data_IF_541640579814
#
_entry.id   IF_541640579814
#
_cell.length_a   1.000
_cell.length_b   1.000
_cell.length_c   1.000
_cell.angle_alpha   90.00
_cell.angle_beta   90.00
_cell.angle_gamma   90.00
#
_symmetry.space_group_name_H-M   'P 1'
#
loop_
_entity.id
_entity.type
_entity.pdbx_description
1 polymer ?
#
# COMPACT_ATOMS: atom_id res chain seq x y z
N UNK A 1 4.83 14.41 -29.39
CA UNK A 1 4.24 15.54 -29.30
C UNK A 1 4.93 16.57 -29.90
N UNK A 2 6.27 17.08 -28.88
CA UNK A 2 6.96 18.27 -28.50
C UNK A 2 7.81 18.46 -29.60
N UNK A 3 8.47 17.14 -29.67
CA UNK A 3 9.56 16.69 -30.40
C UNK A 3 8.66 17.44 -32.01
N UNK A 4 7.89 16.68 -32.59
CA UNK A 4 7.30 16.66 -34.15
C UNK A 4 6.64 18.09 -34.21
N UNK A 5 6.11 18.33 -33.39
CA UNK A 5 5.36 19.75 -33.82
C UNK A 5 6.78 20.87 -33.86
N UNK A 6 7.53 21.00 -33.17
CA UNK A 6 8.92 21.71 -33.38
C UNK A 6 9.25 21.32 -34.80
N UNK A 7 9.27 20.01 -35.28
CA UNK A 7 9.91 20.00 -36.60
C UNK A 7 8.91 20.12 -37.42
N UNK A 8 7.47 20.75 -37.41
CA UNK A 8 6.69 20.69 -38.10
C UNK A 8 6.11 22.44 -38.20
N UNK A 9 6.64 23.28 -36.99
CA UNK A 9 6.07 24.63 -37.44
C UNK A 9 5.80 25.57 -38.38
N UNK A 10 6.89 25.11 -39.56
CA UNK A 10 6.97 25.60 -41.00
C UNK A 10 5.98 25.28 -41.90
N UNK A 11 5.42 23.74 -41.27
CA UNK A 11 3.93 23.17 -42.34
C UNK A 11 3.38 23.83 -41.80
N UNK A 12 2.82 23.77 -40.32
CA UNK A 12 1.82 24.41 -39.80
C UNK A 12 2.12 26.45 -40.37
N UNK A 13 3.10 26.91 -40.46
CA UNK A 13 3.17 28.39 -41.10
C UNK A 13 2.53 28.07 -42.49
N UNK A 14 3.02 27.24 -43.49
CA UNK A 14 2.37 27.19 -44.86
C UNK A 14 0.79 26.97 -44.81
N UNK A 15 0.34 25.58 -44.23
CA UNK A 15 -1.08 25.69 -44.16
C UNK A 15 -1.96 27.37 -43.45
N UNK A 16 -1.12 27.87 -42.65
CA UNK A 16 -2.26 29.28 -42.28
C UNK A 16 -2.16 29.75 -43.49
N UNK A 17 -1.14 29.81 -44.25
CA UNK A 17 -1.01 30.99 -45.10
C UNK A 17 -1.55 30.79 -46.16
N UNK A 18 -2.17 29.63 -46.66
CA UNK A 18 -3.36 29.07 -47.69
C UNK A 18 -4.80 29.47 -47.26
N UNK A 19 -4.99 29.54 -45.20
CA UNK A 19 -6.23 29.97 -44.69
C UNK A 19 -6.39 28.61 -43.97
N UNK A 20 -5.84 27.81 -43.26
CA UNK A 20 -6.07 26.81 -42.54
C UNK A 20 -6.47 27.24 -41.37
N UNK A 21 -7.95 27.31 -40.74
CA UNK A 21 -8.19 27.75 -39.27
C UNK A 21 -7.37 26.54 -38.10
N UNK A 22 -7.32 27.58 -36.88
CA UNK A 22 -6.72 26.81 -35.95
C UNK A 22 -7.61 25.53 -35.63
N UNK A 23 -8.91 25.28 -35.48
CA UNK A 23 -9.89 24.10 -35.20
C UNK A 23 -9.28 23.24 -36.09
N UNK A 24 -9.02 23.05 -37.84
CA UNK A 24 -8.43 22.23 -38.62
C UNK A 24 -7.16 21.36 -38.25
N UNK A 25 -6.25 22.85 -38.05
CA UNK A 25 -5.21 21.80 -37.34
C UNK A 25 -4.96 21.26 -36.25
N UNK A 26 -5.65 21.80 -35.44
CA UNK A 26 -5.74 21.06 -33.90
C UNK A 26 -6.74 19.87 -33.88
N UNK A 27 -7.42 19.29 -34.97
CA UNK A 27 -8.16 17.94 -35.35
C UNK A 27 -7.49 17.37 -35.83
N UNK A 28 -6.27 17.96 -36.61
CA UNK A 28 -5.24 16.70 -37.12
C UNK A 28 -4.67 16.08 -36.43
N UNK A 29 -3.99 17.09 -35.58
CA UNK A 29 -2.80 16.55 -34.85
C UNK A 29 -3.82 15.86 -33.56
N UNK A 30 -4.84 16.20 -33.44
CA UNK A 30 -5.73 15.24 -31.86
C UNK A 30 -5.84 14.22 -32.84
N UNK A 31 -6.23 14.06 -33.75
CA UNK A 31 -6.84 12.48 -34.68
C UNK A 31 -5.46 11.85 -34.15
N UNK A 32 -4.27 12.24 -34.65
CA UNK A 32 -2.64 11.02 -35.04
C UNK A 32 -3.19 10.70 -33.21
N UNK A 33 -3.33 11.75 -32.36
CA UNK A 33 -3.37 11.26 -31.14
C UNK A 33 -4.06 9.94 -30.77
N UNK A 34 -5.25 10.30 -30.85
CA UNK A 34 -6.08 9.40 -30.39
C UNK A 34 -6.16 8.23 -31.49
N UNK A 35 -5.49 8.12 -32.95
CA UNK A 35 -5.14 6.62 -33.25
C UNK A 35 -3.91 6.02 -32.56
N UNK A 36 -2.84 6.73 -32.27
CA UNK A 36 -1.73 5.95 -31.29
C UNK A 36 -2.86 5.47 -30.04
N UNK A 37 -3.35 6.52 -29.72
CA UNK A 37 -3.78 6.31 -28.20
C UNK A 37 -4.95 4.72 -28.54
N UNK A 38 -5.39 4.55 -29.78
CA UNK A 38 -6.49 3.29 -30.36
C UNK A 38 -5.46 1.77 -29.99
N UNK A 39 -4.29 2.18 -31.22
CA UNK A 39 -3.32 1.47 -31.42
C UNK A 39 -2.76 0.78 -29.94
N UNK A 40 -2.36 1.36 -29.19
CA UNK A 40 -2.12 1.69 -27.89
C UNK A 40 -3.04 0.75 -27.11
N UNK A 41 -4.14 0.77 -27.32
CA UNK A 41 -5.48 -0.31 -26.15
C UNK A 41 -5.36 -1.24 -26.87
N UNK A 42 -5.07 -2.04 -28.43
CA UNK A 42 -4.87 -3.02 -29.01
C UNK A 42 -4.50 -3.58 -28.47
N UNK A 43 -3.00 -3.42 -28.01
CA UNK A 43 -2.37 -4.41 -27.79
C UNK A 43 -2.13 -4.28 -25.76
N UNK A 44 -2.56 -2.81 -25.48
CA UNK A 44 -2.63 -3.12 -24.13
C UNK A 44 -4.00 -3.72 -23.43
N UNK A 45 -4.87 -4.03 -23.82
CA UNK A 45 -5.88 -5.00 -23.06
C UNK A 45 -5.75 -6.38 -22.98
N UNK A 46 -4.88 -6.96 -24.68
CA UNK A 46 -4.98 -8.39 -24.42
C UNK A 46 -3.41 -8.77 -23.32
N UNK A 47 -2.76 -8.19 -23.26
CA UNK A 47 -1.62 -8.01 -22.12
C UNK A 47 -2.02 -8.08 -21.04
N UNK A 48 -2.95 -6.94 -20.55
CA UNK A 48 -3.42 -6.42 -19.59
C UNK A 48 -4.30 -7.78 -18.99
N UNK A 49 -5.16 -8.01 -19.72
CA UNK A 49 -6.08 -9.82 -19.87
C UNK A 49 -5.10 -10.93 -18.72
N UNK A 50 -3.93 -10.85 -19.86
CA UNK A 50 -2.69 -11.96 -19.56
C UNK A 50 -2.71 -11.95 -18.11
N UNK A 51 -1.70 -10.31 -17.71
CA UNK A 51 -1.11 -10.28 -16.94
C UNK A 51 -2.14 -10.31 -15.27
N UNK A 52 -3.65 -9.98 -15.42
CA UNK A 52 -4.68 -10.26 -14.44
C UNK A 52 -4.58 -11.89 -14.63
N UNK A 53 -4.92 -13.13 -15.39
CA UNK A 53 -5.18 -13.66 -15.19
C UNK A 53 -3.72 -14.94 -14.73
N UNK A 54 -2.93 -14.26 -14.72
CA UNK A 54 -1.24 -15.25 -14.01
C UNK A 54 -1.56 -13.82 -12.45
N UNK A 55 -1.78 -13.09 -11.87
CA UNK A 55 -1.75 -12.27 -11.01
C UNK A 55 -3.26 -13.47 -10.42
N UNK A 56 -4.33 -13.23 -10.73
CA UNK A 56 -5.64 -14.42 -10.02
C UNK A 56 -4.78 -15.62 -9.99
N UNK A 57 -4.18 -16.46 -10.70
CA UNK A 57 -4.07 -17.73 -10.34
C UNK A 57 -2.88 -17.95 -9.38
N UNK A 58 -2.12 -16.83 -9.15
CA UNK A 58 -1.16 -16.44 -8.30
C UNK A 58 -1.42 -16.53 -7.12
N UNK A 59 -2.23 -15.56 -6.73
CA UNK A 59 -3.02 -15.67 -5.56
C UNK A 59 -3.67 -16.94 -4.86
N UNK A 60 -4.84 -17.21 -5.93
CA UNK A 60 -5.50 -18.06 -6.34
C UNK A 60 -4.59 -19.61 -5.58
N UNK A 61 -3.60 -19.75 -5.77
CA UNK A 61 -2.74 -20.99 -5.30
C UNK A 61 -1.97 -20.70 -3.73
N UNK A 62 -1.99 -19.30 -3.32
CA UNK A 62 -1.62 -19.25 -2.29
C UNK A 62 -2.66 -18.90 -1.16
N UNK A 63 -3.60 -18.90 -1.77
CA UNK A 63 -5.22 -19.07 -1.14
C UNK A 63 -5.81 -20.64 -0.76
N UNK A 64 -4.70 -21.18 -1.37
CA UNK A 64 -5.67 -22.93 -1.73
C UNK A 64 -7.26 -22.65 -2.80
N UNK A 65 -7.44 -21.37 -3.65
CA UNK A 65 -8.48 -21.71 -4.17
C UNK A 65 -8.69 -21.87 -5.15
N UNK A 66 -10.28 -22.43 -5.73
CA UNK A 66 -10.19 -22.49 -7.77
C UNK A 66 -10.54 -21.68 -8.37
N UNK A 67 -10.58 -21.21 -9.18
CA UNK A 67 -10.59 -20.11 -10.15
C UNK A 67 -11.86 -20.52 -10.73
N UNK A 68 -12.91 -20.11 -10.94
CA UNK A 68 -13.70 -20.08 -12.13
C UNK A 68 -13.45 -19.63 -13.32
N UNK A 69 -14.47 -19.58 -13.78
CA UNK A 69 -14.24 -19.15 -15.30
C UNK A 69 -13.89 -17.60 -15.66
N UNK A 70 -12.51 -17.20 -16.52
CA UNK A 70 -11.90 -16.52 -16.83
C UNK A 70 -13.00 -15.28 -17.66
N UNK A 71 -13.57 -14.05 -16.62
CA UNK A 71 -14.36 -13.10 -17.60
C UNK A 71 -13.95 -11.44 -17.19
N UNK A 72 -13.78 -11.11 -18.39
CA UNK A 72 -13.32 -9.63 -18.19
C UNK A 72 -14.68 -8.87 -17.77
N UNK A 73 -14.72 -8.02 -16.61
CA UNK A 73 -15.43 -7.34 -16.44
C UNK A 73 -15.58 -6.26 -17.51
N UNK A 74 -16.87 -5.91 -18.35
CA UNK A 74 -16.90 -5.01 -19.23
C UNK A 74 -16.58 -3.53 -18.82
N UNK A 75 -16.80 -3.06 -17.34
CA UNK A 75 -16.47 -2.22 -17.05
C UNK A 75 -15.00 -1.89 -16.98
N UNK A 76 -14.44 -3.12 -16.43
CA UNK A 76 -13.11 -2.84 -16.48
C UNK A 76 -12.11 -2.13 -18.13
N UNK A 77 -12.96 -2.86 -18.75
CA UNK A 77 -12.29 -2.52 -20.38
C UNK A 77 -13.00 -1.64 -20.33
N UNK A 78 -14.04 -0.70 -20.67
CA UNK A 78 -14.45 0.50 -21.03
C UNK A 78 -13.83 2.08 -19.88
N UNK A 79 -13.29 1.45 -18.65
CA UNK A 79 -12.69 2.42 -17.89
C UNK A 79 -10.96 2.35 -18.55
N UNK A 80 -10.45 1.13 -19.15
CA UNK A 80 -8.75 0.96 -19.78
C UNK A 80 -8.83 1.34 -21.11
N UNK A 81 -10.39 1.66 -21.64
CA UNK A 81 -10.36 2.18 -22.80
C UNK A 81 -10.91 3.73 -23.10
N UNK A 82 -11.04 4.47 -21.80
CA UNK A 82 -11.25 5.80 -21.63
C UNK A 82 -10.05 6.06 -20.95
N UNK A 83 -9.53 5.63 -20.10
CA UNK A 83 -7.79 6.18 -19.63
C UNK A 83 -6.85 6.00 -20.75
N UNK A 84 -6.77 5.17 -21.59
CA UNK A 84 -6.02 4.68 -22.72
C UNK A 84 -6.52 5.86 -23.67
N UNK A 85 -7.14 6.44 -24.42
CA UNK A 85 -8.04 7.34 -25.00
C UNK A 85 -7.55 8.60 -24.60
N UNK A 86 -8.34 9.03 -23.11
CA UNK A 86 -8.14 10.31 -22.64
C UNK A 86 -6.88 10.80 -21.95
N UNK A 87 -6.04 10.01 -21.86
CA UNK A 87 -4.95 10.47 -21.10
C UNK A 87 -4.20 10.83 -22.02
N UNK A 88 -3.79 10.18 -23.25
CA UNK A 88 -3.02 10.95 -24.47
C UNK A 88 -3.73 12.16 -24.91
N UNK A 89 -4.72 12.28 -25.03
CA UNK A 89 -5.19 13.13 -25.69
C UNK A 89 -5.36 14.88 -24.87
N UNK A 90 -6.02 14.63 -23.49
CA UNK A 90 -5.51 15.57 -22.46
C UNK A 90 -4.00 16.22 -21.74
N UNK A 91 -3.15 15.16 -22.34
CA UNK A 91 -1.34 15.59 -22.31
C UNK A 91 -1.59 15.87 -24.01
N UNK A 92 -1.52 16.13 -24.63
CA UNK A 92 -1.50 16.87 -26.27
C UNK A 92 -2.68 17.62 -26.55
N UNK A 93 -3.31 18.53 -26.10
CA UNK A 93 -4.44 19.19 -25.64
C UNK A 93 -3.52 20.53 -25.65
N UNK A 94 -2.50 20.32 -24.34
CA UNK A 94 -1.68 22.33 -23.93
C UNK A 94 -0.77 22.40 -25.31
N UNK A 95 0.25 21.18 -25.76
CA UNK A 95 1.00 21.47 -27.02
C UNK A 95 0.48 21.60 -27.91
N UNK A 96 -0.72 20.87 -28.50
CA UNK A 96 -1.29 21.16 -29.73
C UNK A 96 -1.58 22.48 -29.56
N UNK A 97 -2.79 23.30 -28.62
CA UNK A 97 -3.11 24.26 -28.52
C UNK A 97 -2.26 25.86 -28.53
N UNK A 98 -0.52 25.34 -28.07
CA UNK A 98 0.34 26.46 -28.13
C UNK A 98 1.00 26.28 -29.46
N UNK A 99 1.26 25.18 -30.28
CA UNK A 99 1.69 25.08 -31.13
C UNK A 99 0.53 26.04 -32.83
N UNK A 100 -0.54 25.11 -32.32
CA UNK A 100 -1.69 26.29 -33.09
C UNK A 100 -1.87 27.59 -33.20
N UNK A 101 -1.49 28.25 -32.14
CA UNK A 101 -1.21 29.30 -32.00
C UNK A 101 0.03 30.14 -32.42
N UNK A 102 0.28 29.69 -32.90
CA UNK A 102 2.02 30.37 -33.52
C UNK A 102 1.20 30.99 -34.94
N UNK A 103 1.69 31.76 -35.04
CA UNK A 103 0.88 32.71 -36.40
C UNK A 103 1.75 33.24 -37.60
N UNK A 104 1.83 32.88 -38.84
CA UNK A 104 1.85 32.13 -39.93
C UNK A 104 3.41 33.43 -40.38
N UNK A 105 3.72 34.63 -39.48
CA UNK A 105 4.64 35.57 -39.65
C UNK A 105 5.81 34.72 -38.46
N UNK A 106 4.98 34.44 -37.45
CA UNK A 106 6.17 34.45 -36.12
C UNK A 106 6.75 32.44 -36.83
N UNK A 107 6.05 31.66 -37.62
CA UNK A 107 6.37 30.44 -38.09
C UNK A 107 7.25 30.44 -39.30
N UNK A 108 7.19 31.62 -39.47
CA UNK A 108 8.50 31.53 -41.08
C UNK A 108 9.58 32.30 -40.63
N UNK A 109 9.17 33.55 -39.55
CA UNK A 109 10.26 34.56 -39.24
C UNK A 109 11.12 34.03 -38.15
N UNK A 110 10.42 32.61 -37.56
CA UNK A 110 11.49 32.16 -36.00
C UNK A 110 12.96 31.84 -36.91
N UNK A 111 13.94 32.58 -37.00
CA UNK A 111 15.39 32.45 -37.12
C UNK A 111 15.77 32.65 -35.78
N UNK A 112 15.92 31.69 -34.95
CA UNK A 112 16.69 31.38 -33.74
C UNK A 112 16.43 32.20 -32.73
N UNK A 113 15.60 32.89 -32.46
CA UNK A 113 15.94 33.60 -30.89
C UNK A 113 14.64 33.87 -30.07
N UNK A 114 14.84 32.31 -29.17
CA UNK A 114 13.73 32.08 -28.48
C UNK A 114 13.79 33.69 -27.44
N UNK A 115 12.14 33.44 -26.85
CA UNK A 115 11.50 34.71 -26.20
C UNK A 115 12.31 34.07 -24.72
N UNK A 116 13.35 33.83 -24.33
CA UNK A 116 14.26 33.34 -23.14
C UNK A 116 14.44 35.01 -22.27
N UNK A 117 13.60 35.96 -21.41
CA UNK A 117 14.36 36.82 -20.98
C UNK A 117 15.81 36.54 -19.94
N UNK A 118 16.71 37.14 -20.54
CA UNK A 118 17.88 36.80 -20.26
C UNK A 118 18.25 37.72 -18.53
N UNK A 119 18.31 37.29 -17.76
CA UNK A 119 19.16 37.75 -16.44
C UNK A 119 18.26 38.48 -14.98
N UNK A 120 17.11 37.95 -14.94
CA UNK A 120 16.56 37.84 -13.84
C UNK A 120 16.35 36.79 -12.92
N UNK A 121 16.67 35.41 -13.08
CA UNK A 121 16.62 34.02 -12.45
C UNK A 121 17.10 34.30 -11.37
N UNK A 122 16.99 33.80 -9.68
CA UNK A 122 17.37 34.04 -8.40
C UNK A 122 18.40 32.75 -8.78
N UNK A 123 18.10 31.97 -9.66
CA UNK A 123 19.38 30.80 -9.91
C UNK A 123 20.71 31.49 -10.60
N UNK A 124 20.12 32.44 -11.36
CA UNK A 124 21.63 33.32 -12.05
C UNK A 124 22.50 33.99 -10.89
N UNK A 125 21.88 34.38 -10.08
CA UNK A 125 22.21 35.28 -8.77
C UNK A 125 23.10 34.13 -7.81
N UNK A 126 22.55 32.81 -7.60
CA UNK A 126 23.01 31.52 -6.57
C UNK A 126 24.26 31.29 -7.79
N UNK A 127 24.01 30.59 -9.15
CA UNK A 127 25.28 30.13 -9.92
C UNK A 127 26.40 31.75 -10.09
N UNK A 128 26.61 33.03 -9.91
CA UNK A 128 27.14 33.85 -9.82
C UNK A 128 28.37 33.53 -8.57
N UNK A 129 27.47 32.87 -7.72
CA UNK A 129 28.71 32.74 -6.53
C UNK A 129 29.83 31.48 -6.55
N UNK A 130 29.45 30.39 -7.25
CA UNK A 130 30.21 29.33 -7.83
C UNK A 130 30.96 29.81 -8.75
N UNK A 131 32.39 29.83 -8.41
CA UNK A 131 32.95 30.53 -9.15
C UNK A 131 34.25 29.55 -9.64
N UNK A 132 34.19 28.02 -8.74
CA UNK A 132 35.21 27.04 -8.86
C UNK A 132 34.56 26.02 -10.03
N UNK A 133 33.71 26.23 -10.84
CA UNK A 133 33.36 25.08 -11.78
C UNK A 133 34.17 25.33 -13.32
N UNK A 134 34.42 24.08 -13.84
CA UNK A 134 35.18 24.28 -15.22
C UNK A 134 34.25 25.04 -16.21
N UNK A 135 34.39 25.94 -16.78
CA UNK A 135 33.86 26.90 -18.14
C UNK A 135 32.47 25.59 -18.80
N UNK A 136 33.02 24.56 -19.37
CA UNK A 136 32.22 23.83 -19.74
C UNK A 136 30.74 23.17 -19.06
N UNK A 137 31.16 22.74 -17.92
CA UNK A 137 29.81 22.62 -16.69
C UNK A 137 29.08 23.79 -16.50
N UNK A 138 30.08 24.44 -16.16
CA UNK A 138 28.76 26.25 -16.04
C UNK A 138 27.92 26.08 -16.55
N UNK A 139 28.26 25.87 -18.24
CA UNK A 139 28.08 26.54 -19.31
C UNK A 139 26.71 25.28 -19.56
N UNK A 140 26.93 24.06 -19.15
CA UNK A 140 25.44 23.34 -19.23
C UNK A 140 24.52 23.02 -17.80
N UNK A 141 25.67 23.62 -16.67
CA UNK A 141 24.30 24.17 -15.43
C UNK A 141 23.41 24.99 -16.12
N UNK A 142 23.84 26.07 -16.47
CA UNK A 142 23.44 27.13 -16.80
C UNK A 142 22.26 27.00 -18.32
N UNK A 143 22.75 26.31 -18.92
CA UNK A 143 21.73 25.94 -19.85
C UNK A 143 20.56 24.93 -19.31
N UNK A 144 20.37 23.92 -18.61
CA UNK A 144 19.92 23.57 -17.83
C UNK A 144 18.74 24.67 -17.19
N UNK A 145 19.18 25.55 -16.34
CA UNK A 145 18.28 26.48 -15.05
C UNK A 145 17.49 27.51 -16.82
N UNK A 146 18.07 27.56 -17.47
CA UNK A 146 17.41 28.11 -18.76
C UNK A 146 16.29 28.13 -19.28
N UNK A 147 15.94 26.34 -19.03
CA UNK A 147 14.84 26.00 -19.43
C UNK A 147 14.10 25.71 -18.43
N UNK A 148 13.60 26.47 -17.40
CA UNK A 148 12.81 25.98 -15.85
C UNK A 148 12.03 25.37 -16.00
N UNK A 149 11.10 25.05 -17.00
CA UNK A 149 9.35 24.48 -17.37
C UNK A 149 10.13 22.89 -17.66
N UNK A 150 11.03 22.58 -18.73
CA UNK A 150 11.85 21.64 -18.86
C UNK A 150 12.09 20.63 -18.18
N UNK A 151 12.99 21.55 -17.23
CA UNK A 151 13.29 20.84 -16.09
C UNK A 151 12.44 20.66 -14.98
N UNK A 152 11.33 21.63 -14.63
CA UNK A 152 10.63 21.52 -13.72
C UNK A 152 9.93 19.92 -14.34
N UNK A 153 9.63 20.00 -15.55
CA UNK A 153 8.68 18.65 -16.01
C UNK A 153 9.76 17.28 -15.70
N UNK A 154 10.67 17.19 -15.90
CA UNK A 154 11.98 16.22 -16.10
C UNK A 154 11.99 15.95 -14.62
N UNK A 155 12.34 16.74 -13.66
CA UNK A 155 12.47 16.76 -12.51
C UNK A 155 11.50 15.70 -11.68
N UNK A 156 10.22 16.48 -11.82
CA UNK A 156 9.00 15.73 -11.53
C UNK A 156 8.82 14.73 -11.62
N UNK A 157 8.80 14.26 -13.06
CA UNK A 157 8.74 13.20 -13.35
C UNK A 157 9.77 12.00 -12.80
N UNK A 158 10.76 12.10 -13.01
CA UNK A 158 11.92 11.61 -12.01
C UNK A 158 11.39 10.81 -10.59
N UNK A 159 11.47 11.95 -9.84
CA UNK A 159 11.01 12.15 -8.45
C UNK A 159 9.93 11.16 -8.42
N UNK A 160 8.84 11.63 -8.79
CA UNK A 160 7.45 10.99 -9.00
C UNK A 160 7.79 9.15 -8.78
N UNK A 161 8.56 8.73 -10.29
CA UNK A 161 9.22 7.62 -10.70
C UNK A 161 9.47 6.51 -9.41
N UNK A 162 10.80 7.61 -8.98
CA UNK A 162 11.41 6.94 -7.81
C UNK A 162 10.46 7.00 -6.26
N UNK A 163 9.97 8.05 -6.33
CA UNK A 163 8.84 7.98 -5.28
C UNK A 163 7.87 6.75 -5.34
N UNK A 164 7.71 6.40 -6.33
CA UNK A 164 6.75 4.84 -6.34
C UNK A 164 7.04 3.62 -6.26
N UNK A 165 8.22 3.58 -6.52
CA UNK A 165 9.12 2.68 -6.70
C UNK A 165 9.96 2.16 -5.06
N UNK A 166 10.14 3.52 -4.46
CA UNK A 166 10.21 2.84 -3.05
C UNK A 166 9.43 2.77 -2.11
N UNK A 167 7.91 3.29 -2.52
CA UNK A 167 6.72 3.07 -2.12
C UNK A 167 6.60 1.56 -2.21
N UNK A 168 6.78 1.39 -3.53
CA UNK A 168 6.42 -0.60 -3.54
C UNK A 168 7.34 -1.62 -2.37
N UNK A 169 8.78 -0.97 -2.74
CA UNK A 169 9.74 -2.04 -2.07
C UNK A 169 9.43 -2.00 -0.28
N UNK A 170 8.92 -0.78 -0.28
CA UNK A 170 8.72 -0.45 1.28
C UNK A 170 7.43 -0.97 1.28
N UNK A 171 6.36 -1.03 1.11
CA UNK A 171 5.32 -2.05 1.21
C UNK A 171 5.55 -3.39 1.27
N UNK A 172 6.24 -3.71 0.33
CA UNK A 172 6.44 -5.07 0.18
C UNK A 172 7.43 -5.69 1.69
N UNK A 173 8.70 -4.75 1.91
CA UNK A 173 8.80 -5.00 2.81
C UNK A 173 8.69 -5.13 4.24
N UNK A 174 7.55 -4.19 4.76
CA UNK A 174 6.59 -4.45 5.42
C UNK A 174 5.84 -5.60 5.66
N UNK A 175 5.37 -6.06 4.03
CA UNK A 175 4.18 -7.16 4.82
C UNK A 175 5.10 -7.78 4.93
N UNK A 176 6.50 -8.10 4.28
CA UNK A 176 7.09 -9.25 4.76
C UNK A 176 7.31 -10.00 6.05
N UNK A 177 8.25 -8.57 6.64
CA UNK A 177 8.40 -8.44 7.68
C UNK A 177 7.13 -8.29 9.03
N UNK A 178 5.66 -8.26 8.44
CA UNK A 178 4.38 -8.48 9.19
C UNK A 178 4.16 -9.93 9.27
N UNK A 179 4.42 -10.36 8.30
CA UNK A 179 4.39 -11.63 7.77
C UNK A 179 5.01 -12.91 9.11
N UNK A 180 6.63 -12.23 9.05
CA UNK A 180 7.79 -12.80 9.79
C UNK A 180 7.18 -12.27 11.46
N UNK A 181 7.08 -11.79 11.73
CA UNK A 181 6.21 -10.91 12.89
C UNK A 181 4.99 -12.15 13.59
N UNK A 182 4.11 -12.58 12.79
CA UNK A 182 3.37 -13.14 12.54
C UNK A 182 3.93 -14.67 12.54
N UNK A 183 4.63 -14.99 11.76
CA UNK A 183 5.02 -16.15 12.31
C UNK A 183 5.66 -17.23 13.46
N UNK A 184 6.63 -16.03 13.80
CA UNK A 184 7.50 -15.95 15.41
C UNK A 184 6.64 -16.06 16.31
N UNK A 185 5.29 -15.36 16.18
CA UNK A 185 4.44 -15.32 17.41
C UNK A 185 4.02 -16.45 17.93
N UNK A 186 3.87 -17.99 17.07
CA UNK A 186 3.19 -18.65 16.72
C UNK A 186 4.48 -19.99 16.92
N UNK A 187 5.08 -20.32 17.95
CA UNK A 187 5.29 -21.89 17.73
C UNK A 187 5.08 -23.47 17.83
N UNK A 188 4.11 -23.49 17.22
CA UNK A 188 3.85 -24.77 17.07
C UNK A 188 3.48 -24.88 15.45
N UNK A 189 3.51 -26.02 15.18
CA UNK A 189 3.53 -27.15 13.74
C UNK A 189 2.03 -26.76 13.62
N UNK A 190 1.40 -27.27 14.16
CA UNK A 190 -0.32 -27.83 13.85
C UNK A 190 -0.95 -27.06 15.49
N UNK A 191 -2.22 -26.91 14.50
CA UNK A 191 -3.35 -26.55 15.82
C UNK A 191 -4.52 -27.72 15.51
N UNK A 192 -5.01 -27.90 16.14
CA UNK A 192 -6.47 -28.93 17.10
C UNK A 192 -7.51 -28.02 17.00
N UNK A 193 -8.51 -28.32 16.38
CA UNK A 193 -9.66 -27.48 17.70
C UNK A 193 -10.84 -28.33 17.35
N UNK A 194 -11.36 -28.66 18.34
CA UNK A 194 -12.47 -29.67 18.55
C UNK A 194 -13.45 -28.74 18.58
N UNK A 195 -14.59 -30.00 18.31
CA UNK A 195 -15.85 -29.29 18.56
C UNK A 195 -17.03 -29.50 19.45
N UNK A 196 -16.18 -30.67 20.28
CA UNK A 196 -16.63 -30.91 21.78
C UNK A 196 -15.48 -30.96 22.44
N UNK A 197 -15.59 -30.22 24.23
CA UNK A 197 -14.78 -30.32 25.24
C UNK A 197 -14.18 -32.15 25.35
N UNK A 198 -12.51 -31.96 25.43
CA UNK A 198 -12.39 -33.54 26.14
C UNK A 198 -11.20 -33.03 27.20
N UNK A 199 -10.69 -33.94 27.69
CA UNK A 199 -9.61 -33.66 28.94
C UNK A 199 -8.94 -33.39 28.17
N UNK A 200 -8.10 -32.31 28.57
CA UNK A 200 -6.76 -31.61 28.14
C UNK A 200 -5.95 -32.89 28.78
N UNK A 201 -5.52 -33.35 29.43
CA UNK A 201 -4.73 -34.24 29.90
C UNK A 201 -4.17 -35.57 28.99
N UNK A 202 -5.72 -36.23 28.49
CA UNK A 202 -5.71 -37.36 27.64
C UNK A 202 -5.51 -37.07 26.40
N UNK A 203 -5.78 -35.89 25.20
CA UNK A 203 -5.64 -35.62 24.38
C UNK A 203 -3.83 -35.22 24.34
N UNK A 204 -3.17 -34.80 25.24
CA UNK A 204 -2.08 -34.54 25.13
C UNK A 204 -1.13 -35.89 25.71
N UNK A 205 -1.70 -36.86 25.92
CA UNK A 205 -0.84 -37.73 26.22
C UNK A 205 -0.94 -39.08 24.98
N UNK A 206 -1.83 -38.88 24.30
CA UNK A 206 -2.10 -39.65 22.66
C UNK A 206 -1.53 -38.47 22.02
N UNK A 207 -1.29 -37.75 21.64
CA UNK A 207 -0.61 -36.83 20.94
C UNK A 207 0.92 -36.74 21.16
N UNK A 208 1.39 -36.88 22.51
CA UNK A 208 2.93 -37.60 22.55
C UNK A 208 2.90 -38.94 22.44
N UNK A 209 2.48 -39.58 22.25
CA UNK A 209 2.56 -41.55 21.98
C UNK A 209 2.46 -41.59 20.61
N UNK A 210 2.47 -40.20 19.55
CA UNK A 210 2.44 -40.14 17.78
C UNK A 210 3.51 -40.00 17.67
N UNK A 211 4.31 -40.65 16.96
CA UNK A 211 5.61 -40.46 16.18
C UNK A 211 5.84 -38.99 15.63
N UNK A 212 6.84 -38.52 15.74
CA UNK A 212 7.19 -37.20 15.72
C UNK A 212 6.57 -35.81 16.50
N UNK A 213 5.86 -35.81 17.29
CA UNK A 213 5.22 -34.94 18.10
C UNK A 213 6.38 -34.82 19.43
N UNK A 214 7.08 -33.87 19.85
CA UNK A 214 7.81 -33.04 20.62
C UNK A 214 7.35 -32.67 22.35
N UNK A 215 6.17 -31.91 21.53
CA UNK A 215 5.12 -31.28 22.57
C UNK A 215 3.90 -31.22 22.27
N UNK A 216 3.40 -31.15 23.30
CA UNK A 216 2.05 -31.31 23.51
C UNK A 216 1.34 -30.35 23.98
N UNK A 217 0.28 -29.07 23.67
CA UNK A 217 -0.06 -28.33 24.98
C UNK A 217 -1.66 -28.06 24.62
N UNK A 218 -2.73 -28.31 25.94
CA UNK A 218 -3.98 -28.18 25.54
C UNK A 218 -4.20 -26.42 25.86
N UNK A 219 -5.38 -26.01 25.38
CA UNK A 219 -5.43 -24.46 25.70
C UNK A 219 -7.11 -24.25 25.94
N UNK A 220 -7.52 -23.16 26.82
CA UNK A 220 -8.83 -23.28 27.17
C UNK A 220 -9.31 -21.79 26.17
N UNK A 221 -9.84 -21.91 25.43
CA UNK A 221 -11.12 -20.67 24.38
C UNK A 221 -12.43 -20.33 25.29
N UNK A 222 -12.56 -19.48 25.75
CA UNK A 222 -13.88 -18.40 25.48
C UNK A 222 -13.99 -17.10 25.02
N UNK A 223 -15.46 -17.06 24.74
CA UNK A 223 -16.10 -15.71 24.09
C UNK A 223 -16.10 -15.29 25.29
N UNK A 224 -15.89 -14.34 25.62
CA UNK A 224 -15.85 -13.30 26.35
C UNK A 224 -16.34 -11.72 26.30
N UNK A 225 -17.50 -10.92 27.38
CA UNK A 225 -17.32 -9.44 26.88
C UNK A 225 -16.96 -8.05 28.13
N UNK A 226 -16.40 -7.70 27.49
CA UNK A 226 -15.58 -6.57 28.49
C UNK A 226 -17.14 -5.81 28.66
N UNK A 227 -16.94 -5.34 30.68
CA UNK A 227 -17.96 -5.07 31.52
C UNK A 227 -17.84 -3.60 31.23
N UNK A 228 -17.87 -2.38 30.90
CA UNK A 228 -17.54 -1.20 31.07
C UNK A 228 -17.72 -0.80 32.56
N UNK A 229 -19.43 -0.80 32.94
CA UNK A 229 -20.22 -1.38 34.11
C UNK A 229 -20.97 -2.32 34.55
N UNK A 230 -21.55 -2.59 35.33
CA UNK A 230 -22.45 -3.50 35.65
C UNK A 230 -23.59 -4.08 34.53
N UNK A 231 -24.23 -3.00 33.94
CA UNK A 231 -25.25 -3.08 33.03
C UNK A 231 -24.67 -2.88 31.61
N UNK A 232 -23.44 -1.89 31.81
CA UNK A 232 -23.38 -1.57 30.13
C UNK A 232 -22.02 -2.50 29.91
N UNK A 233 -22.61 -3.20 28.78
CA UNK A 233 -21.95 -4.23 27.83
C UNK A 233 -20.34 -3.81 26.87
N UNK A 234 -19.56 -3.85 26.85
CA UNK A 234 -18.35 -3.01 25.83
C UNK A 234 -18.43 -4.35 24.45
N UNK A 235 -17.15 -4.47 24.26
CA UNK A 235 -16.81 -5.06 23.27
C UNK A 235 -16.65 -6.86 23.31
N UNK A 236 -16.74 -7.47 22.36
CA UNK A 236 -16.20 -8.97 22.64
C UNK A 236 -15.10 -9.25 22.23
N UNK A 237 -14.59 -9.97 23.77
CA UNK A 237 -13.07 -10.06 23.15
C UNK A 237 -13.05 -11.98 23.64
N UNK A 238 -12.04 -12.69 22.91
CA UNK A 238 -11.64 -13.94 23.00
C UNK A 238 -10.56 -13.87 23.88
N UNK A 239 -10.99 -14.76 25.00
CA UNK A 239 -10.05 -15.14 25.97
C UNK A 239 -9.33 -16.61 25.80
N UNK A 240 -7.84 -16.13 25.90
CA UNK A 240 -7.05 -17.58 25.22
C UNK A 240 -6.80 -17.68 26.38
N UNK A 241 -6.44 -18.57 27.13
CA UNK A 241 -5.88 -19.53 28.30
C UNK A 241 -5.04 -20.59 27.96
N UNK A 242 -3.65 -20.55 27.71
CA UNK A 242 -2.56 -21.78 27.73
C UNK A 242 -2.24 -21.77 29.01
N UNK A 243 -1.48 -23.15 28.85
CA UNK A 243 -0.46 -23.45 30.23
C UNK A 243 0.35 -22.32 30.64
N UNK A 244 1.00 -22.44 31.89
CA UNK A 244 1.54 -21.48 32.48
C UNK A 244 2.76 -21.41 32.62
N UNK A 245 3.62 -22.55 32.04
CA UNK A 245 4.64 -22.82 31.40
C UNK A 245 5.21 -22.77 29.59
N UNK A 246 3.99 -22.31 29.05
CA UNK A 246 3.41 -22.74 27.45
C UNK A 246 4.96 -21.59 26.77
N UNK A 247 5.72 -22.64 25.74
CA UNK A 247 6.72 -22.21 25.05
C UNK A 247 6.24 -22.29 23.67
N UNK A 248 4.95 -22.43 23.34
CA UNK A 248 3.98 -22.40 21.98
C UNK A 248 3.78 -21.11 21.37
N UNK A 249 3.83 -20.20 22.12
CA UNK A 249 4.04 -18.63 21.95
C UNK A 249 5.41 -18.05 22.33
N UNK A 250 5.15 -17.16 21.69
CA UNK A 250 6.53 -15.81 21.84
C UNK A 250 6.02 -14.54 21.34
N UNK A 251 5.05 -13.93 22.41
CA UNK A 251 4.28 -12.69 22.06
C UNK A 251 5.38 -11.32 21.80
N UNK A 252 5.10 -10.48 21.38
CA UNK A 252 6.12 -9.08 20.98
C UNK A 252 5.35 -8.07 22.09
N UNK A 253 6.20 -8.09 23.60
CA UNK A 253 5.76 -7.09 24.99
C UNK A 253 5.86 -5.64 23.80
N UNK A 254 5.02 -4.88 24.22
CA UNK A 254 5.18 -3.69 23.84
C UNK A 254 4.91 -3.09 25.60
N UNK A 255 4.42 -3.20 26.39
CA UNK A 255 4.53 -2.47 27.88
C UNK A 255 4.25 -4.03 28.56
N UNK A 256 4.29 -3.69 30.16
CA UNK A 256 4.51 -4.22 31.12
C UNK A 256 5.28 -5.51 31.24
N UNK A 257 4.67 -6.88 31.43
CA UNK A 257 5.32 -8.23 31.42
C UNK A 257 4.01 -9.20 30.72
N UNK A 258 5.10 -10.48 30.43
CA UNK A 258 3.86 -11.76 29.96
C UNK A 258 3.49 -12.54 31.21
N UNK A 259 2.32 -13.03 31.37
CA UNK A 259 1.99 -14.02 32.52
C UNK A 259 3.11 -14.82 33.17
N UNK A 260 2.88 -14.79 34.60
CA UNK A 260 4.32 -15.77 35.52
C UNK A 260 3.02 -16.69 36.12
N UNK A 261 3.79 -18.14 36.81
CA UNK A 261 2.36 -19.00 37.10
C UNK A 261 2.17 -18.79 38.10
N UNK A 262 2.21 -17.97 38.76
CA UNK A 262 1.90 -17.50 40.03
C UNK A 262 0.81 -16.36 39.94
N UNK A 263 0.60 -16.00 38.84
CA UNK A 263 -0.09 -15.02 38.40
C UNK A 263 -1.94 -15.66 38.92
N UNK A 264 -2.62 -15.08 39.46
CA UNK A 264 -3.98 -15.57 40.29
C UNK A 264 -5.42 -14.93 39.11
N UNK A 265 -5.40 -13.74 38.72
CA UNK A 265 -5.89 -12.89 38.08
C UNK A 265 -5.09 -11.59 37.23
N UNK A 266 -4.16 -12.23 36.33
CA UNK A 266 -3.66 -10.79 35.40
C UNK A 266 -4.34 -11.75 33.96
N UNK A 267 -3.78 -10.19 33.44
CA UNK A 267 -4.58 -10.95 32.05
C UNK A 267 -3.47 -9.66 30.75
N UNK A 268 -3.16 -10.24 29.72
CA UNK A 268 -2.32 -9.32 28.92
C UNK A 268 -3.31 -9.25 27.96
N UNK A 269 -3.00 -8.07 27.34
CA UNK A 269 -3.99 -7.69 25.78
C UNK A 269 -3.53 -7.50 24.95
N UNK A 270 -4.25 -7.50 23.67
CA UNK A 270 -3.83 -6.63 22.58
C UNK A 270 -3.27 -5.41 21.75
N UNK A 271 -3.33 -4.96 21.24
CA UNK A 271 -3.21 -3.35 20.79
C UNK A 271 -4.45 -3.58 20.08
N UNK A 272 -5.58 -4.07 20.11
CA UNK A 272 -6.93 -3.73 18.96
C UNK A 272 -7.80 -3.66 20.14
N UNK A 273 -7.73 -4.73 21.00
CA UNK A 273 -8.48 -4.25 22.32
C UNK A 273 -8.70 -3.06 22.88
N UNK A 274 -6.77 -2.56 23.28
CA UNK A 274 -6.46 -0.99 23.95
C UNK A 274 -7.25 0.22 22.60
N UNK A 275 -7.41 0.02 21.26
CA UNK A 275 -7.53 0.76 20.23
C UNK A 275 -9.45 0.78 20.35
N UNK A 276 -9.96 0.08 20.55
CA UNK A 276 -11.34 0.18 20.82
C UNK A 276 -11.94 0.67 21.98
N UNK A 277 -10.86 0.02 23.04
CA UNK A 277 -11.27 0.75 24.29
C UNK A 277 -10.12 1.31 24.52
N UNK A 278 -10.32 2.13 25.11
CA UNK A 278 -8.81 3.22 24.66
C UNK A 278 -8.78 3.67 26.46
N UNK A 279 -9.61 2.97 27.46
CA UNK A 279 -9.40 3.43 28.89
C UNK A 279 -8.38 2.42 29.30
N UNK A 280 -8.52 1.71 28.71
CA UNK A 280 -8.13 0.21 29.41
C UNK A 280 -6.03 0.99 29.82
N UNK A 281 -5.93 0.07 30.38
CA UNK A 281 -3.99 0.50 30.92
C UNK A 281 -3.22 -0.56 31.35
N UNK A 282 -2.31 -0.59 31.25
CA UNK A 282 -1.11 -1.71 32.00
C UNK A 282 -1.39 -1.15 33.70
N UNK A 283 -1.52 -2.30 34.07
CA UNK A 283 -1.77 -1.90 35.55
C UNK A 283 -2.99 -1.90 36.45
N UNK A 284 -3.60 -1.53 35.21
CA UNK A 284 -5.25 -1.07 35.58
C UNK A 284 -5.83 -2.17 36.16
N UNK A 285 -7.48 -2.52 36.50
CA UNK A 285 -8.11 -3.52 36.36
C UNK A 285 -9.40 -3.88 34.76
N UNK A 286 -9.25 -4.68 34.18
CA UNK A 286 -10.25 -5.04 33.32
C UNK A 286 -11.63 -6.71 33.96
N UNK A 287 -12.64 -6.07 33.73
CA UNK A 287 -13.94 -6.91 34.28
C UNK A 287 -14.14 -7.32 33.20
N UNK A 288 -14.37 -8.77 32.90
CA UNK A 288 -14.79 -9.64 32.12
C UNK A 288 -15.74 -10.96 32.02
N UNK A 289 -16.65 -11.01 31.25
CA UNK A 289 -18.28 -11.33 31.52
C UNK A 289 -17.81 -12.94 30.79
N UNK A 290 -17.80 -13.89 31.82
CA UNK A 290 -17.76 -15.19 30.79
C UNK A 290 -18.74 -16.08 31.66
N UNK A 291 -19.53 -17.20 31.23
CA UNK A 291 -20.17 -18.49 31.28
C UNK A 291 -20.84 -17.45 32.68
N UNK A 292 -21.60 -16.11 32.36
CA UNK A 292 -22.57 -15.58 32.97
C UNK A 292 -21.98 -14.86 34.26
N UNK A 293 -21.27 -14.88 34.42
CA UNK A 293 -20.58 -14.58 35.70
C UNK A 293 -19.36 -13.33 35.32
N UNK A 294 -19.14 -11.91 35.74
CA UNK A 294 -18.36 -10.94 36.17
C UNK A 294 -16.62 -11.56 36.86
N UNK A 295 -15.79 -11.05 36.62
CA UNK A 295 -15.00 -11.40 36.82
C UNK A 295 -13.56 -10.21 36.46
N UNK A 296 -13.18 -9.62 37.76
CA UNK A 296 -12.05 -8.52 37.61
C UNK A 296 -10.78 -9.22 37.44
N UNK A 297 -10.09 -8.86 36.53
CA UNK A 297 -8.53 -9.04 35.98
C UNK A 297 -7.77 -8.01 35.97
N UNK A 298 -6.28 -7.97 36.53
CA UNK A 298 -5.39 -6.85 36.29
C UNK A 298 -4.34 -7.16 35.10
N UNK A 299 -4.28 -6.06 34.47
CA UNK A 299 -4.19 -5.90 32.88
C UNK A 299 -2.32 -5.62 33.59
N UNK A 300 -1.66 -6.62 33.03
CA UNK A 300 -0.21 -6.65 33.30
C UNK A 300 0.65 -6.41 32.24
N UNK A 301 0.55 -6.86 31.06
CA UNK A 301 0.79 -6.47 30.03
C UNK A 301 -0.05 -6.54 28.60
N UNK A 302 0.38 -5.56 27.74
CA UNK A 302 0.45 -5.30 26.02
C UNK A 302 1.23 -5.80 25.26
N UNK A 303 0.74 -6.38 24.38
CA UNK A 303 1.44 -7.69 23.32
C UNK A 303 0.77 -6.72 22.37
N UNK A 304 1.83 -6.60 21.13
CA UNK A 304 1.58 -6.54 19.68
C UNK A 304 0.42 -7.36 19.32
N UNK A 305 -0.38 -7.18 18.40
CA UNK A 305 -1.48 -8.00 17.64
C UNK A 305 -0.37 -8.78 16.70
N UNK A 306 -0.71 -10.05 16.23
CA UNK A 306 -0.04 -10.70 15.54
C UNK A 306 -1.01 -10.75 14.40
N UNK A 307 -2.14 -10.58 14.24
CA UNK A 307 -3.42 -11.21 13.70
C UNK A 307 -4.15 -9.95 13.82
N UNK A 308 -5.83 -10.17 13.28
CA UNK A 308 -6.45 -9.31 13.25
C UNK A 308 -7.90 -9.79 14.70
N UNK A 309 -8.56 -8.86 15.37
CA UNK A 309 -9.17 -9.64 16.45
C UNK A 309 -8.98 -9.51 17.67
N UNK A 310 -9.67 -8.99 19.03
CA UNK A 310 -9.37 -8.27 20.26
C UNK A 310 -9.57 -9.80 21.07
N UNK A 311 -8.33 -10.00 21.67
CA UNK A 311 -8.19 -10.91 22.78
C UNK A 311 -7.23 -10.59 23.84
N UNK A 312 -7.65 -11.41 24.59
CA UNK A 312 -6.93 -11.22 26.56
C UNK A 312 -6.35 -12.94 26.79
N UNK A 313 -4.89 -12.82 26.77
CA UNK A 313 -4.52 -14.18 27.76
C UNK A 313 -4.31 -13.86 29.22
N UNK A 314 -4.69 -15.16 29.85
CA UNK A 314 -5.18 -15.65 31.05
C UNK A 314 -4.19 -16.79 31.47
N UNK A 315 -3.93 -17.47 32.64
CA UNK A 315 -3.59 -18.62 32.83
C UNK A 315 -4.19 -19.74 32.71
N UNK A 316 -4.05 -21.06 32.48
CA UNK A 316 -5.59 -22.04 32.22
C UNK A 316 -5.94 -22.09 33.67
N UNK A 317 -4.69 -22.18 34.77
CA UNK A 317 -5.76 -22.37 36.24
C UNK A 317 -6.69 -21.54 36.56
N UNK A 318 -6.64 -20.58 35.98
CA UNK A 318 -7.25 -19.50 36.58
C UNK A 318 -8.86 -19.17 35.48
N UNK A 319 -8.70 -19.22 34.61
CA UNK A 319 -9.66 -19.58 33.61
C UNK A 319 -10.79 -20.52 33.77
N UNK A 320 -10.25 -21.73 34.63
CA UNK A 320 -11.51 -23.04 34.84
C UNK A 320 -12.49 -22.45 36.62
N UNK A 321 -11.83 -21.40 36.81
CA UNK A 321 -12.45 -21.39 38.15
C UNK A 321 -13.54 -20.36 38.65
#
# INVERSE_FOLDING_TARGET
>A
MSSLLTQQVQQIGIMKTVGARMRQLAGVYLGTVVIYGGLSLLVAAPVGALGALGLTRYIASLLNFDVGGFEIPPQALLQEAAIALLTPVLAALYPVIAGTRITAREAISSYGLGKGQFGRSFIDLLLRRIQHLPRPTMLSLRNTFRRKGRLALVLTTLTLASAIFISVLSVQASLLRTLDDALRYWKYDVRLNFTRSYRVEQLQQIALETPGVLRAEGWGFADTVRMRTPDEQGNDVLMIAPPEDTQMIDPILLEGRWLLPEDTQAVVMNTDLLSDEPDLRVGGMVTLRFDGRDSEWRIVGLIKQPLSGRFVYVNYPTFGR
#
